data_IF_285095794191
#
_entry.id   IF_285095794191
#
_cell.length_a   1.000
_cell.length_b   1.000
_cell.length_c   1.000
_cell.angle_alpha   90.00
_cell.angle_beta   90.00
_cell.angle_gamma   90.00
#
_symmetry.space_group_name_H-M   'P 1'
#
loop_
_entity.id
_entity.type
_entity.pdbx_description
1 polymer ?
#
# COMPACT_ATOMS: atom_id res chain seq x y z
N UNK A 1 -3.04 46.18 -49.44
CA UNK A 1 -2.16 45.54 -49.68
C UNK A 1 -1.80 44.29 -48.56
N UNK A 2 -2.17 43.08 -48.27
CA UNK A 2 -1.95 42.35 -47.73
C UNK A 2 -1.31 42.52 -45.83
N UNK A 3 -1.41 41.68 -44.72
CA UNK A 3 -1.68 40.42 -44.20
C UNK A 3 0.32 40.50 -43.80
N UNK A 4 -0.02 40.41 -42.39
CA UNK A 4 0.17 38.39 -41.53
C UNK A 4 0.40 38.96 -40.56
N UNK A 5 -0.75 37.79 -40.04
CA UNK A 5 -0.64 37.19 -38.43
C UNK A 5 -0.24 37.51 -37.22
N UNK A 6 -0.79 37.83 -35.95
CA UNK A 6 -1.46 36.39 -35.33
C UNK A 6 -0.77 35.52 -34.82
N UNK A 7 -0.65 35.29 -33.60
CA UNK A 7 -0.20 33.82 -32.72
C UNK A 7 1.36 34.48 -32.06
N UNK A 8 1.09 35.16 -31.14
CA UNK A 8 2.02 34.59 -29.64
C UNK A 8 1.18 34.34 -28.56
N UNK A 9 0.55 33.68 -28.95
CA UNK A 9 0.05 32.56 -27.92
C UNK A 9 0.54 30.32 -28.12
N UNK A 10 0.55 30.19 -27.09
CA UNK A 10 0.98 28.83 -26.92
C UNK A 10 2.68 28.74 -27.04
N UNK A 11 3.10 29.36 -25.23
CA UNK A 11 4.38 28.45 -25.48
C UNK A 11 4.37 28.16 -23.70
N UNK A 12 3.24 27.85 -23.66
CA UNK A 12 2.66 26.96 -22.44
C UNK A 12 2.44 25.66 -22.20
N UNK A 13 3.27 24.81 -22.81
CA UNK A 13 2.51 23.42 -23.28
C UNK A 13 3.62 22.21 -23.38
N UNK A 14 4.65 22.64 -22.37
CA UNK A 14 5.53 21.36 -22.53
C UNK A 14 5.86 21.22 -20.57
N UNK A 15 5.27 21.36 -19.52
CA UNK A 15 4.98 20.62 -18.79
C UNK A 15 4.37 19.37 -18.48
N UNK A 16 5.13 18.13 -19.24
CA UNK A 16 4.62 17.04 -18.80
C UNK A 16 4.80 16.09 -17.71
N UNK A 17 3.82 16.33 -16.76
CA UNK A 17 4.09 15.38 -15.81
C UNK A 17 4.43 13.87 -16.27
N UNK A 18 5.58 13.72 -16.51
CA UNK A 18 6.10 12.11 -16.94
C UNK A 18 6.46 11.75 -15.20
N UNK A 19 5.13 11.09 -15.03
CA UNK A 19 5.04 10.30 -14.03
C UNK A 19 3.51 10.11 -13.20
N UNK A 20 2.80 10.21 -14.11
CA UNK A 20 1.15 9.75 -13.87
C UNK A 20 1.60 7.96 -13.93
N UNK A 21 1.99 7.17 -13.38
CA UNK A 21 2.27 5.75 -13.06
C UNK A 21 0.96 5.78 -12.20
N UNK A 22 0.05 5.58 -12.94
CA UNK A 22 -1.73 4.59 -12.69
C UNK A 22 -1.39 4.64 -11.18
N UNK A 23 -1.95 5.17 -10.01
CA UNK A 23 -1.98 4.29 -8.74
C UNK A 23 -3.11 3.30 -8.30
N UNK A 24 -3.21 2.35 -9.35
CA UNK A 24 -4.30 1.51 -9.65
C UNK A 24 -2.89 -0.07 -9.66
N UNK A 25 -2.86 -0.58 -8.70
CA UNK A 25 -1.65 -2.06 -8.04
C UNK A 25 -2.48 -2.56 -9.61
N UNK A 26 -1.55 -3.36 -9.97
CA UNK A 26 -2.04 -5.09 -10.52
C UNK A 26 -2.47 -6.03 -9.39
N UNK A 27 -2.35 -7.44 -10.15
CA UNK A 27 -3.32 -8.23 -8.94
C UNK A 27 -2.22 -8.96 -8.25
N UNK A 28 -1.01 -8.45 -8.80
CA UNK A 28 0.12 -9.19 -7.63
C UNK A 28 0.43 -8.48 -6.49
N UNK A 29 1.03 -7.41 -7.26
CA UNK A 29 0.83 -5.65 -6.36
C UNK A 29 -0.19 -5.56 -5.26
N UNK A 30 -1.37 -6.03 -5.69
CA UNK A 30 -2.14 -5.58 -4.66
C UNK A 30 -2.67 -7.03 -3.40
N UNK A 31 -2.28 -8.07 -4.09
CA UNK A 31 -2.10 -9.44 -3.40
C UNK A 31 -0.74 -9.03 -2.26
N UNK A 32 0.33 -8.37 -2.83
CA UNK A 32 1.42 -7.81 -1.95
C UNK A 32 1.19 -7.11 -1.12
N UNK A 33 0.37 -5.86 -1.26
CA UNK A 33 0.22 -4.96 -0.38
C UNK A 33 -0.95 -5.41 0.48
N UNK A 34 -1.98 -6.19 0.20
CA UNK A 34 -2.82 -6.86 1.06
C UNK A 34 -1.90 -7.39 2.20
N UNK A 35 -0.84 -8.59 1.64
CA UNK A 35 0.37 -9.15 2.33
C UNK A 35 0.98 -8.07 3.76
N UNK A 36 1.67 -7.61 3.00
CA UNK A 36 2.30 -6.20 4.70
C UNK A 36 1.24 -5.46 5.01
N UNK A 37 -0.04 -5.16 4.77
CA UNK A 37 -0.91 -4.82 5.86
C UNK A 37 -1.28 -5.60 6.67
N UNK A 38 -1.38 -6.80 6.55
CA UNK A 38 -1.89 -7.67 7.50
C UNK A 38 -0.41 -8.45 8.07
N UNK A 39 0.69 -7.80 8.02
CA UNK A 39 2.26 -7.97 8.55
C UNK A 39 2.16 -6.85 9.44
N UNK A 40 1.28 -5.64 8.90
CA UNK A 40 1.67 -4.32 9.70
C UNK A 40 0.19 -4.67 11.33
N UNK A 41 -0.87 -5.33 10.78
CA UNK A 41 -1.33 -5.59 11.86
C UNK A 41 -1.51 -6.35 12.75
N UNK A 42 -0.30 -7.30 12.44
CA UNK A 42 0.29 -8.34 13.23
C UNK A 42 1.42 -7.81 14.63
N UNK A 43 1.95 -6.66 13.86
CA UNK A 43 2.95 -6.01 14.57
C UNK A 43 2.29 -4.94 15.13
N UNK A 44 1.42 -4.43 14.85
CA UNK A 44 0.18 -3.50 15.49
C UNK A 44 -0.21 -4.31 16.97
N UNK A 45 -0.64 -5.56 16.51
CA UNK A 45 -1.11 -6.24 17.95
C UNK A 45 0.24 -6.76 18.84
N UNK A 46 1.09 -6.55 18.45
CA UNK A 46 2.65 -7.09 19.17
C UNK A 46 3.05 -8.82 19.12
N UNK A 47 2.42 -9.32 17.88
CA UNK A 47 2.22 -10.30 17.55
C UNK A 47 4.01 -10.88 17.02
N UNK A 48 4.56 -9.83 16.39
CA UNK A 48 5.94 -9.71 15.59
C UNK A 48 7.11 -9.06 16.61
N UNK A 49 8.21 -9.42 16.71
CA UNK A 49 9.50 -8.33 16.60
C UNK A 49 9.52 -8.23 15.43
N UNK A 50 10.63 -6.75 15.72
CA UNK A 50 10.89 -5.98 14.80
C UNK A 50 11.26 -6.94 13.63
N UNK A 51 12.34 -7.78 13.78
CA UNK A 51 13.08 -8.62 13.05
C UNK A 51 12.10 -9.57 12.05
N UNK A 52 11.02 -10.26 12.81
CA UNK A 52 9.98 -10.65 12.31
C UNK A 52 9.02 -10.04 11.27
N UNK A 53 8.71 -8.66 11.30
CA UNK A 53 8.44 -7.48 10.48
C UNK A 53 9.24 -7.90 9.55
N UNK A 54 9.96 -7.46 9.51
CA UNK A 54 11.25 -7.17 8.42
C UNK A 54 11.23 -8.09 7.08
N UNK A 55 11.57 -9.14 8.12
CA UNK A 55 11.60 -10.24 7.62
C UNK A 55 10.44 -10.64 6.78
N UNK A 56 9.04 -10.78 7.08
CA UNK A 56 7.84 -10.51 6.25
C UNK A 56 7.41 -10.07 5.59
N UNK A 57 8.13 -8.68 5.31
CA UNK A 57 7.83 -7.45 4.26
C UNK A 57 8.84 -7.68 3.27
N UNK A 58 9.79 -7.95 3.73
CA UNK A 58 10.89 -8.44 2.78
C UNK A 58 10.32 -9.63 1.90
N UNK A 59 9.78 -10.56 2.51
CA UNK A 59 9.61 -11.49 1.73
C UNK A 59 8.22 -11.50 1.08
N UNK A 60 7.36 -10.27 1.57
CA UNK A 60 6.14 -10.13 0.71
C UNK A 60 6.59 -9.22 -0.89
N UNK A 61 7.86 -8.76 -0.48
CA UNK A 61 7.97 -7.62 -1.87
C UNK A 61 8.99 -8.48 -2.63
N UNK A 62 9.77 -9.31 -2.02
CA UNK A 62 10.77 -10.54 -2.92
C UNK A 62 10.71 -10.00 -3.88
N UNK A 63 9.74 -10.36 -4.63
CA UNK A 63 9.48 -10.73 -6.40
C UNK A 63 8.99 -9.10 -7.11
N UNK A 64 9.25 -7.74 -6.80
CA UNK A 64 9.38 -6.76 -7.07
C UNK A 64 10.64 -6.07 -6.99
N UNK A 65 10.80 -5.35 -8.19
CA UNK A 65 11.97 -4.35 -8.32
C UNK A 65 11.72 -3.18 -7.43
N UNK A 66 12.34 -2.60 -6.52
CA UNK A 66 12.16 -1.71 -5.86
C UNK A 66 10.91 -0.49 -5.66
N UNK A 67 11.44 0.40 -6.73
CA UNK A 67 10.35 1.40 -7.33
C UNK A 67 9.12 0.71 -7.19
N UNK A 68 8.71 -0.54 -7.48
CA UNK A 68 7.35 -1.40 -7.63
C UNK A 68 7.41 -1.41 -6.08
N UNK A 69 7.82 -1.93 -5.31
CA UNK A 69 8.22 -2.43 -3.80
C UNK A 69 7.35 -1.07 -2.84
N UNK A 70 8.05 -0.03 -3.24
CA UNK A 70 8.05 1.09 -2.80
C UNK A 70 6.12 1.84 -2.62
N UNK A 71 5.96 1.78 -4.12
CA UNK A 71 4.66 2.01 -4.52
C UNK A 71 3.45 0.89 -3.71
N UNK A 72 4.03 -0.19 -3.37
CA UNK A 72 3.30 -1.49 -2.78
C UNK A 72 2.82 -1.12 -1.57
N UNK A 73 4.01 -0.98 -0.76
CA UNK A 73 4.35 -0.53 0.39
C UNK A 73 3.86 0.59 0.78
N UNK A 74 3.92 1.86 0.26
CA UNK A 74 2.89 3.05 0.42
C UNK A 74 1.33 2.58 0.42
N UNK A 75 0.74 1.53 -0.75
CA UNK A 75 -0.49 1.22 -0.64
C UNK A 75 -0.83 0.57 0.63
N UNK A 76 0.16 -1.05 1.12
CA UNK A 76 -0.33 -1.58 1.87
C UNK A 76 -0.57 -0.15 3.18
N UNK A 77 0.14 0.87 3.10
CA UNK A 77 0.28 1.95 4.40
C UNK A 77 -1.12 2.39 4.52
N UNK A 78 -1.79 2.86 3.36
CA UNK A 78 -2.86 3.64 2.89
C UNK A 78 -4.33 2.86 3.17
N UNK A 79 -3.92 1.60 2.77
CA UNK A 79 -5.02 0.51 3.12
C UNK A 79 -5.56 0.42 4.39
N UNK A 80 -4.06 0.35 5.52
CA UNK A 80 -4.39 0.12 6.57
C UNK A 80 -4.78 1.03 7.57
N UNK A 81 -4.28 2.09 7.30
CA UNK A 81 -4.69 3.79 7.80
C UNK A 81 -6.36 3.85 7.41
N UNK A 82 -6.61 3.38 5.83
CA UNK A 82 -8.30 3.32 5.73
C UNK A 82 -9.24 2.26 6.51
N UNK A 83 -8.65 1.21 7.46
CA UNK A 83 -8.83 0.36 8.06
C UNK A 83 -9.25 0.97 9.50
N UNK A 84 -8.36 1.83 10.09
CA UNK A 84 -8.44 3.01 10.88
C UNK A 84 -9.25 4.46 11.15
N UNK A 85 -9.95 4.20 9.89
CA UNK A 85 -10.85 5.58 9.73
C UNK A 85 -11.90 5.27 10.37
N UNK A 86 -12.09 6.38 10.89
CA UNK A 86 -13.50 6.64 12.03
C UNK A 86 -13.43 6.33 13.21
N UNK A 87 -12.13 5.44 13.84
CA UNK A 87 -11.69 5.01 14.98
C UNK A 87 -11.41 6.07 15.57
N UNK A 88 -11.09 7.03 16.58
CA UNK A 88 -10.39 7.64 16.99
C UNK A 88 -9.33 6.59 17.82
N UNK A 89 -7.86 7.42 17.46
CA UNK A 89 -6.65 6.82 18.42
C UNK A 89 -6.25 6.98 19.43
N UNK A 90 -7.13 7.33 20.21
CA UNK A 90 -6.81 7.25 21.59
C UNK A 90 -8.52 6.00 22.24
N UNK A 91 -8.65 5.40 21.37
CA UNK A 91 -9.64 4.20 21.70
C UNK A 91 -8.93 3.18 21.41
N UNK A 92 -8.02 2.82 22.12
CA UNK A 92 -7.03 1.62 21.70
C UNK A 92 -7.83 0.42 22.20
N UNK A 93 -9.24 0.10 22.78
CA UNK A 93 -9.81 -1.20 22.60
C UNK A 93 -10.61 -0.92 21.29
N UNK A 94 -11.14 -0.27 20.75
CA UNK A 94 -11.86 -0.13 19.25
C UNK A 94 -10.62 -0.60 18.33
N UNK A 95 -9.34 0.15 18.47
CA UNK A 95 -8.23 -0.26 17.47
C UNK A 95 -7.47 -1.97 17.37
N UNK A 96 -7.97 -1.90 18.59
CA UNK A 96 -7.18 -3.47 18.92
C UNK A 96 -8.20 -4.30 18.36
N UNK A 97 -9.63 -4.40 18.48
CA UNK A 97 -10.53 -5.07 18.16
C UNK A 97 -10.67 -4.97 16.41
N UNK A 98 -10.66 -3.97 16.06
CA UNK A 98 -10.49 -3.68 14.81
C UNK A 98 -9.22 -4.72 13.98
N UNK A 99 -8.33 -4.44 14.51
CA UNK A 99 -6.99 -4.88 13.67
C UNK A 99 -6.83 -6.71 14.16
N UNK A 100 -7.66 -6.99 15.38
CA UNK A 100 -7.98 -8.62 15.38
C UNK A 100 -9.26 -9.11 14.10
N UNK A 101 -10.20 -8.69 14.02
CA UNK A 101 -10.95 -8.57 13.16
C UNK A 101 -10.38 -8.81 11.94
N UNK A 102 -9.51 -7.73 11.22
CA UNK A 102 -9.10 -7.90 10.18
C UNK A 102 -7.90 -8.72 10.16
N UNK A 103 -6.70 -9.42 11.34
CA UNK A 103 -5.89 -10.36 11.32
C UNK A 103 -6.96 -11.61 11.15
N UNK A 104 -8.23 -11.94 11.91
CA UNK A 104 -8.75 -13.03 11.41
C UNK A 104 -9.54 -13.16 10.58
N UNK A 105 -9.91 -12.16 9.06
CA UNK A 105 -10.44 -12.48 8.09
C UNK A 105 -9.56 -13.00 6.92
N UNK A 106 -10.40 -13.73 6.10
CA UNK A 106 -9.73 -14.39 4.85
C UNK A 106 -8.88 -13.16 3.97
N UNK A 107 -8.89 -12.34 4.27
CA UNK A 107 -7.75 -11.32 3.74
C UNK A 107 -6.23 -11.75 4.07
N UNK A 108 -6.12 -11.98 5.48
CA UNK A 108 -4.76 -12.19 6.12
C UNK A 108 -4.94 -13.95 6.21
N UNK A 109 -6.04 -14.54 6.44
CA UNK A 109 -5.83 -16.13 6.28
C UNK A 109 -5.57 -16.93 4.85
N UNK A 110 -6.06 -15.92 4.38
CA UNK A 110 -5.02 -16.56 2.77
C UNK A 110 -3.35 -16.59 2.40
N UNK A 111 -3.02 -16.28 3.92
CA UNK A 111 -1.67 -15.93 3.68
C UNK A 111 -0.68 -17.38 4.63
N UNK A 112 -0.95 -17.57 5.55
CA UNK A 112 -0.90 -18.18 6.39
C UNK A 112 -0.98 -19.98 5.94
N UNK A 113 -1.17 -20.17 4.58
CA UNK A 113 -1.54 -21.29 4.09
C UNK A 113 -0.01 -21.72 2.85
N UNK A 114 0.84 -20.82 3.29
CA UNK A 114 2.10 -21.50 2.24
C UNK A 114 3.71 -21.03 2.89
N UNK A 115 3.69 -20.86 4.21
CA UNK A 115 4.46 -20.79 5.41
C UNK A 115 4.58 -21.48 6.72
N UNK A 116 3.29 -21.89 6.97
CA UNK A 116 3.15 -22.74 8.55
C UNK A 116 2.46 -24.14 7.71
N UNK A 117 2.99 -25.26 7.75
CA UNK A 117 2.83 -26.40 7.45
C UNK A 117 2.51 -26.70 9.26
N UNK A 118 0.92 -26.87 9.78
CA UNK A 118 1.08 -27.68 11.18
C UNK A 118 1.46 -28.86 11.44
#
# INVERSE_FOLDING_TARGET
MHKILFVSGVLLSLLLPSGAQALALGPKEFAAAKTVACVMAQDSLGYLSENDFNDLVDQALADFEDDAADVIYAKAVGYFDGLMFGIPESDQELVQARLRQFNASRVCTRLVSSSFQL
#
